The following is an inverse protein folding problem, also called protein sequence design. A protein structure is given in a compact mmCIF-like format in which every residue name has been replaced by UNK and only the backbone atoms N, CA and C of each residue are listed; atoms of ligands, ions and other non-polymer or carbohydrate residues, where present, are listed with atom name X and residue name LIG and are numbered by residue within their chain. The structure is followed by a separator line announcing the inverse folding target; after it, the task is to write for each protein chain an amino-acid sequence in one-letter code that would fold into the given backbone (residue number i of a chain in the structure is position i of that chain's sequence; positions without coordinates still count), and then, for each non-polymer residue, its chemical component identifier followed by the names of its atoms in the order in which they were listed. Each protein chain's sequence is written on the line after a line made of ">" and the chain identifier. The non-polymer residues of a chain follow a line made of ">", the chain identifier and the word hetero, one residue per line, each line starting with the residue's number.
data_IF_918266568696
#
_entry.id   IF_918266568696
#
_cell.length_a   1.000
_cell.length_b   1.000
_cell.length_c   1.000
_cell.angle_alpha   90.00
_cell.angle_beta   90.00
_cell.angle_gamma   90.00
#
_symmetry.space_group_name_H-M   'P 1'
#
loop_
_entity.id
_entity.type
_entity.pdbx_description
1 polymer ?
#
# COMPACT_ATOMS: atom_id res chain seq x y z
N UNK A 1 -29.31 17.07 31.67
CA UNK A 1 -28.15 17.61 33.14
C UNK A 1 -27.78 16.72 34.12
N UNK A 2 -26.78 15.98 34.04
CA UNK A 2 -26.08 15.60 35.01
C UNK A 2 -26.23 13.68 35.23
N UNK A 3 -25.44 12.69 34.78
CA UNK A 3 -24.46 13.60 35.22
C UNK A 3 -22.76 11.80 35.36
N UNK A 4 -21.88 12.61 34.87
CA UNK A 4 -20.29 11.55 34.51
C UNK A 4 -19.89 11.08 36.09
N UNK A 5 -20.72 9.75 36.25
CA UNK A 5 -20.07 8.60 37.35
C UNK A 5 -19.96 7.24 37.09
N UNK A 6 -19.34 7.24 35.80
CA UNK A 6 -18.33 5.94 35.85
C UNK A 6 -16.83 6.84 35.59
N UNK A 7 -16.57 7.55 36.57
CA UNK A 7 -15.10 6.82 37.46
C UNK A 7 -14.44 5.56 36.16
N UNK A 8 -13.96 6.01 35.53
CA UNK A 8 -11.98 5.38 35.45
C UNK A 8 -11.77 4.68 36.34
N UNK A 9 -12.36 3.53 36.80
CA UNK A 9 -11.73 2.38 37.75
C UNK A 9 -10.70 1.81 36.21
N UNK A 10 -9.50 2.18 36.12
CA UNK A 10 -8.88 1.69 35.43
C UNK A 10 -8.29 0.42 36.27
N UNK A 11 -8.20 -0.71 35.24
CA UNK A 11 -7.89 -2.37 35.79
C UNK A 11 -6.38 -2.13 36.33
N UNK A 12 -6.37 -1.93 37.63
CA UNK A 12 -4.76 -1.65 38.22
C UNK A 12 -4.04 -3.68 38.32
N UNK A 13 -3.54 -3.64 37.02
CA UNK A 13 -2.66 -4.85 36.93
C UNK A 13 -2.04 -4.81 35.24
N UNK A 14 -0.94 -3.98 34.81
CA UNK A 14 -0.13 -4.05 34.04
C UNK A 14 -1.03 -5.23 32.69
N UNK A 15 -0.81 -3.31 31.81
CA UNK A 15 -1.38 -3.33 30.44
C UNK A 15 -0.66 -4.07 29.37
N UNK A 16 0.48 -5.19 29.38
CA UNK A 16 1.33 -5.89 28.05
C UNK A 16 0.04 -6.96 27.96
N UNK A 17 -0.40 -7.26 28.60
CA UNK A 17 -1.33 -8.70 28.46
C UNK A 17 -3.16 -8.37 27.23
N UNK A 18 -3.59 -7.30 27.95
CA UNK A 18 -4.76 -6.89 27.77
C UNK A 18 -5.12 -6.16 25.97
N UNK A 19 -3.56 -6.05 25.71
CA UNK A 19 -3.92 -5.34 24.31
C UNK A 19 -4.38 -6.44 23.39
N UNK A 20 -3.79 -7.68 23.48
CA UNK A 20 -4.11 -8.56 21.99
C UNK A 20 -5.47 -8.77 22.21
N UNK A 21 -6.04 -8.66 23.03
CA UNK A 21 -7.26 -9.68 23.08
C UNK A 21 -8.70 -8.56 22.61
N UNK A 22 -8.59 -7.46 22.87
CA UNK A 22 -9.65 -5.94 22.44
C UNK A 22 -9.15 -5.59 20.79
N UNK A 23 -8.39 -6.16 20.44
CA UNK A 23 -7.42 -5.69 19.10
C UNK A 23 -8.81 -6.88 17.66
N UNK A 24 -9.49 -7.75 18.33
CA UNK A 24 -10.22 -8.13 17.22
C UNK A 24 -11.36 -7.50 16.95
N UNK A 25 -11.15 -6.11 16.14
CA UNK A 25 -12.13 -5.73 15.70
C UNK A 25 -11.29 -5.91 13.34
N UNK A 26 -12.45 -6.01 12.47
CA UNK A 26 -11.76 -6.07 11.37
C UNK A 26 -11.00 -5.18 11.05
N UNK A 27 -9.88 -5.05 11.57
CA UNK A 27 -8.75 -4.18 10.91
C UNK A 27 -8.38 -4.30 9.10
N UNK A 28 -8.83 -3.39 8.63
CA UNK A 28 -8.37 -3.47 7.24
C UNK A 28 -6.85 -3.72 7.15
N UNK A 29 -6.91 -4.92 6.78
CA UNK A 29 -5.20 -5.59 6.25
C UNK A 29 -4.67 -4.94 5.36
N UNK A 30 -4.35 -3.64 5.27
CA UNK A 30 -3.17 -2.92 4.25
C UNK A 30 -1.96 -3.47 4.43
N UNK A 31 -2.00 -4.57 3.09
CA UNK A 31 -0.27 -5.43 2.64
C UNK A 31 0.57 -3.77 2.09
N UNK A 32 1.21 -3.94 3.27
CA UNK A 32 3.03 -3.40 2.74
C UNK A 32 3.27 -3.80 1.42
N UNK A 33 2.89 -3.12 0.26
CA UNK A 33 3.84 -3.38 -0.87
C UNK A 33 5.17 -2.60 -1.35
N UNK A 34 6.00 -3.71 -1.70
CA UNK A 34 7.56 -3.47 -1.79
C UNK A 34 7.47 -2.31 -3.53
N UNK A 35 8.46 -1.37 -3.04
CA UNK A 35 8.80 -1.01 -4.75
C UNK A 35 9.65 -1.54 -5.22
N UNK A 36 8.82 -2.36 -6.69
CA UNK A 36 9.76 -2.89 -7.44
C UNK A 36 11.19 -2.14 -8.25
N UNK A 37 10.98 -0.86 -8.00
CA UNK A 37 12.20 0.20 -8.60
C UNK A 37 13.74 -0.36 -7.44
N UNK A 38 13.14 -0.29 -6.22
CA UNK A 38 14.54 -0.78 -5.14
C UNK A 38 14.17 -2.47 -5.29
N UNK A 39 13.55 -3.18 -5.11
CA UNK A 39 13.37 -4.43 -4.60
C UNK A 39 14.40 -5.23 -5.96
N UNK A 40 14.39 -5.29 -6.97
CA UNK A 40 14.64 -5.86 -8.31
C UNK A 40 16.11 -5.22 -8.96
N UNK A 41 16.75 -5.93 -9.67
CA UNK A 41 18.17 -5.13 -10.16
C UNK A 41 17.66 -5.00 -11.46
N UNK A 42 18.56 -4.01 -12.37
CA UNK A 42 17.97 -3.70 -13.57
C UNK A 42 17.93 -4.85 -14.39
N UNK A 43 18.20 -6.18 -14.40
CA UNK A 43 18.14 -7.55 -14.99
C UNK A 43 16.98 -7.60 -15.07
N UNK A 44 16.77 -8.25 -13.93
CA UNK A 44 15.30 -8.98 -13.05
C UNK A 44 14.18 -7.70 -13.72
N UNK A 45 14.58 -6.74 -13.54
CA UNK A 45 13.45 -5.88 -13.61
C UNK A 45 12.81 -6.29 -15.16
N UNK A 46 14.14 -5.74 -16.12
CA UNK A 46 13.68 -6.07 -17.36
C UNK A 46 13.08 -7.65 -17.75
N UNK A 47 13.56 -8.42 -17.13
CA UNK A 47 12.87 -10.00 -17.31
C UNK A 47 11.53 -10.02 -17.08
N UNK A 48 10.96 -9.32 -15.50
CA UNK A 48 10.05 -8.89 -15.15
C UNK A 48 8.81 -8.36 -16.13
N UNK A 49 9.31 -7.04 -16.43
CA UNK A 49 8.54 -5.88 -17.24
C UNK A 49 8.67 -5.93 -18.46
N UNK A 50 9.54 -6.53 -19.03
CA UNK A 50 9.84 -6.54 -20.40
C UNK A 50 10.46 -4.92 -20.87
N UNK A 51 10.79 -3.97 -19.86
CA UNK A 51 11.32 -2.59 -20.12
C UNK A 51 12.33 -2.53 -18.67
N UNK A 52 13.16 -1.41 -19.00
CA UNK A 52 14.31 -1.05 -18.11
C UNK A 52 12.56 0.01 -17.25
N UNK A 53 13.23 -0.11 -16.20
CA UNK A 53 13.51 1.26 -15.15
C UNK A 53 13.23 2.64 -15.58
N UNK A 54 14.34 3.02 -16.25
CA UNK A 54 14.64 4.33 -17.31
C UNK A 54 13.44 4.63 -17.98
N UNK A 55 13.12 3.56 -19.22
CA UNK A 55 11.88 3.68 -19.67
C UNK A 55 10.48 3.49 -19.26
N UNK A 56 10.64 2.74 -18.02
CA UNK A 56 9.13 2.85 -17.26
C UNK A 56 8.60 4.27 -16.72
N UNK A 57 9.71 4.74 -16.11
CA UNK A 57 9.77 6.30 -15.48
C UNK A 57 9.38 7.47 -16.53
N UNK A 58 10.25 7.07 -17.95
CA UNK A 58 9.76 7.81 -19.03
C UNK A 58 8.31 7.73 -19.69
N UNK A 59 7.97 6.58 -19.76
CA UNK A 59 6.67 6.04 -20.35
C UNK A 59 5.41 6.61 -18.66
N UNK A 60 5.77 6.57 -17.89
CA UNK A 60 4.87 7.06 -16.12
C UNK A 60 4.30 8.45 -16.79
N UNK A 61 5.85 9.40 -17.25
CA UNK A 61 5.88 10.59 -17.30
C UNK A 61 4.44 11.15 -18.62
N UNK A 62 5.02 10.30 -19.56
CA UNK A 62 3.87 10.28 -20.97
C UNK A 62 2.89 10.27 -20.29
N UNK A 63 1.96 9.22 -19.94
CA UNK A 63 0.63 8.38 -19.43
C UNK A 63 0.56 9.62 -18.14
N UNK A 64 1.06 10.32 -17.33
CA UNK A 64 0.81 10.44 -16.15
C UNK A 64 -0.53 11.18 -16.16
N UNK A 65 -0.99 12.00 -17.19
CA UNK A 65 -2.18 13.03 -16.97
C UNK A 65 -3.33 12.13 -17.14
N UNK A 66 -3.28 10.98 -18.02
CA UNK A 66 -4.44 10.15 -17.94
C UNK A 66 -5.12 9.03 -17.31
N UNK A 67 -3.49 8.72 -16.76
CA UNK A 67 -3.89 7.72 -15.26
C UNK A 67 -3.69 8.38 -13.75
N UNK A 68 -2.92 9.58 -13.92
CA UNK A 68 -3.26 9.79 -12.48
C UNK A 68 -4.55 9.92 -11.65
N UNK A 69 -4.32 9.43 -10.01
CA UNK A 69 -5.47 9.38 -9.38
C UNK A 69 -6.11 10.80 -8.92
N UNK A 70 -7.17 10.88 -9.47
CA UNK A 70 -8.06 12.61 -9.04
C UNK A 70 -8.03 12.54 -7.06
N UNK A 71 -7.81 11.49 -6.26
CA UNK A 71 -8.02 11.65 -5.03
C UNK A 71 -7.24 10.53 -4.41
N UNK A 72 -6.73 10.81 -3.40
CA UNK A 72 -5.49 10.26 -2.65
C UNK A 72 -5.96 9.10 -1.46
N UNK A 73 -7.82 8.75 -1.58
CA UNK A 73 -8.57 8.34 -0.69
C UNK A 73 -8.17 6.92 -1.03
N UNK A 74 -7.77 6.21 0.66
CA UNK A 74 -7.36 5.12 0.63
C UNK A 74 -6.04 4.09 -0.30
N UNK A 75 -4.94 4.99 -0.14
CA UNK A 75 -3.60 5.12 -1.00
C UNK A 75 -3.84 3.86 -2.18
N UNK A 76 -4.48 5.23 -3.53
CA UNK A 76 -4.42 4.89 -4.83
C UNK A 76 -2.94 4.63 -4.89
N UNK A 77 -2.96 3.75 -6.20
CA UNK A 77 -1.84 2.90 -6.64
C UNK A 77 -1.53 4.46 -7.55
N UNK A 78 -0.32 4.26 -7.06
CA UNK A 78 0.71 5.67 -8.11
C UNK A 78 0.13 5.24 -9.59
N UNK A 79 0.90 6.32 -10.49
CA UNK A 79 0.79 5.99 -11.72
C UNK A 79 2.08 4.90 -12.24
N UNK A 80 2.94 5.20 -11.27
CA UNK A 80 4.07 4.22 -12.27
C UNK A 80 3.83 2.47 -11.71
N UNK A 81 3.18 2.80 -10.06
CA UNK A 81 2.33 1.13 -9.69
C UNK A 81 1.02 0.87 -10.86
N UNK A 82 0.64 1.31 -10.91
CA UNK A 82 -0.32 0.88 -12.24
C UNK A 82 0.47 0.73 -13.57
N UNK A 83 0.97 1.60 -13.95
CA UNK A 83 2.18 0.75 -15.04
C UNK A 83 2.88 -0.84 -14.74
N UNK A 84 3.29 -0.68 -13.62
CA UNK A 84 4.13 -1.92 -13.38
C UNK A 84 3.31 -3.49 -13.14
N UNK A 85 1.98 -2.97 -12.82
CA UNK A 85 0.67 -3.46 -13.02
C UNK A 85 0.55 -4.30 -14.05
N UNK A 86 0.46 -3.06 -14.93
CA UNK A 86 -0.44 -3.45 -16.58
C UNK A 86 1.09 -4.12 -17.31
N UNK A 87 1.82 -3.51 -17.17
CA UNK A 87 3.23 -4.28 -17.58
C UNK A 87 3.64 -5.98 -17.40
N UNK A 88 2.66 -5.63 -15.56
CA UNK A 88 3.10 -7.39 -15.49
C UNK A 88 1.90 -8.42 -16.02
N UNK A 89 1.27 -7.89 -16.54
CA UNK A 89 0.03 -8.23 -16.80
C UNK A 89 0.75 -8.91 -18.08
N UNK A 90 0.97 -8.04 -19.51
CA UNK A 90 1.46 -8.20 -20.59
C UNK A 90 2.64 -8.75 -20.49
N UNK A 91 3.27 -8.69 -19.67
CA UNK A 91 4.51 -9.56 -19.07
C UNK A 91 4.16 -10.92 -18.90
N UNK A 92 2.84 -11.54 -18.53
CA UNK A 92 2.59 -12.66 -18.29
C UNK A 92 1.36 -13.37 -18.88
N UNK A 93 0.75 -12.49 -19.83
CA UNK A 93 -1.03 -12.91 -20.55
C UNK A 93 -1.70 -13.73 -19.14
N UNK A 94 -1.97 -13.05 -18.21
CA UNK A 94 -2.67 -13.62 -16.92
C UNK A 94 -2.62 -12.45 -15.39
#
# INVERSE_FOLDING_TARGET
>A
MNDLKWIIQAPDSSDEELFDIFNVENGRNFRIRNDPFEEYSESEFRDRFRFTKDTVNYLAEIIRHDIEPTTLRNRSLSVAEQLLITLRFYATGK
#
